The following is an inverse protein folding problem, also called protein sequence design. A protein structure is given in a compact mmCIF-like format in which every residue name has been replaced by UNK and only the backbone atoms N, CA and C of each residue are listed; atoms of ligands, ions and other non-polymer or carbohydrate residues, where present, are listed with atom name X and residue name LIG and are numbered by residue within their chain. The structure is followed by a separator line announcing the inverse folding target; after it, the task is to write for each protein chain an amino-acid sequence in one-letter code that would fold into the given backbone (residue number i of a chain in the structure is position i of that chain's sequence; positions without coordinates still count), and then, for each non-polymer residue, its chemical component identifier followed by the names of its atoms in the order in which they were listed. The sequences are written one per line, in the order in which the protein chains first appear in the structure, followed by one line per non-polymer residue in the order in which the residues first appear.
data_IF_001526639648
#
_entry.id   IF_001526639648
#
_cell.length_a   1.000
_cell.length_b   1.000
_cell.length_c   1.000
_cell.angle_alpha   90.00
_cell.angle_beta   90.00
_cell.angle_gamma   90.00
#
_symmetry.space_group_name_H-M   'P 1'
#
loop_
_entity.id
_entity.type
_entity.pdbx_description
1 polymer ?
#
# COMPACT_ATOMS: atom_id res chain seq x y z
N UNK A 1 10.54 -88.18 30.62
CA UNK A 1 10.36 -86.54 30.32
C UNK A 1 10.88 -85.86 29.36
N UNK A 2 10.18 -85.99 28.46
CA UNK A 2 10.15 -84.54 27.10
C UNK A 2 10.63 -83.67 27.48
N UNK A 3 11.14 -83.32 27.26
CA UNK A 3 11.63 -81.25 27.42
C UNK A 3 11.01 -80.67 25.71
N UNK A 4 10.34 -79.62 26.31
CA UNK A 4 9.85 -79.04 25.04
C UNK A 4 10.25 -77.54 24.80
N UNK A 5 11.00 -77.68 23.90
CA UNK A 5 11.55 -76.58 22.92
C UNK A 5 10.45 -75.55 22.42
N UNK A 6 10.52 -73.89 23.22
CA UNK A 6 9.57 -73.24 22.99
C UNK A 6 10.76 -72.49 21.97
N UNK A 7 10.18 -72.08 20.48
CA UNK A 7 11.03 -71.39 19.93
C UNK A 7 10.11 -70.02 19.65
N UNK A 8 10.71 -69.24 20.13
CA UNK A 8 10.09 -67.53 20.08
C UNK A 8 10.60 -67.04 18.70
N UNK A 9 9.90 -66.96 17.93
CA UNK A 9 9.72 -66.38 16.68
C UNK A 9 9.66 -64.80 17.15
N UNK A 10 10.64 -63.43 17.23
CA UNK A 10 10.93 -62.55 16.75
C UNK A 10 10.40 -61.70 15.20
N UNK A 11 9.07 -61.27 15.25
CA UNK A 11 8.95 -60.71 14.64
C UNK A 11 9.08 -59.43 14.30
N UNK A 12 9.98 -58.72 13.55
CA UNK A 12 10.51 -57.53 13.60
C UNK A 12 9.69 -57.09 12.60
N UNK A 13 8.87 -55.97 13.00
CA UNK A 13 7.71 -54.64 12.53
C UNK A 13 8.55 -53.79 11.16
N UNK A 14 9.28 -54.21 10.58
CA UNK A 14 9.64 -52.74 9.98
C UNK A 14 8.52 -51.89 9.53
N UNK A 15 8.58 -50.57 9.99
CA UNK A 15 7.77 -49.26 10.22
C UNK A 15 8.41 -49.13 9.19
N UNK A 16 7.68 -48.48 7.63
CA UNK A 16 8.05 -47.87 6.81
C UNK A 16 8.41 -46.50 7.23
N UNK A 17 9.44 -46.00 6.73
CA UNK A 17 10.70 -45.17 6.74
C UNK A 17 9.31 -44.20 6.08
N UNK A 18 8.77 -42.69 6.43
CA UNK A 18 7.91 -42.25 5.31
C UNK A 18 9.33 -41.30 4.84
N UNK A 19 8.77 -41.72 3.20
CA UNK A 19 9.61 -40.97 2.28
C UNK A 19 9.42 -39.30 2.15
N UNK A 20 10.26 -39.17 2.63
CA UNK A 20 10.29 -37.12 2.58
C UNK A 20 10.55 -36.92 1.43
N UNK A 21 9.15 -35.88 1.20
CA UNK A 21 9.10 -35.55 -0.36
C UNK A 21 10.20 -34.57 -0.73
N UNK A 22 11.24 -35.00 -1.16
CA UNK A 22 12.38 -34.61 -1.94
C UNK A 22 12.09 -32.82 -2.56
N UNK A 23 10.76 -32.70 -2.71
CA UNK A 23 10.22 -31.76 -3.22
C UNK A 23 10.03 -30.37 -2.51
N UNK A 24 10.03 -30.69 -0.98
CA UNK A 24 10.17 -29.49 -0.15
C UNK A 24 10.99 -30.01 1.28
N UNK A 25 12.28 -29.31 1.53
CA UNK A 25 12.64 -29.18 2.40
C UNK A 25 13.53 -27.76 3.03
N UNK A 26 13.99 -27.32 3.93
CA UNK A 26 15.03 -26.76 4.63
C UNK A 26 16.27 -27.15 4.20
N UNK A 27 17.40 -26.48 3.66
CA UNK A 27 18.67 -26.97 4.15
C UNK A 27 19.83 -26.44 4.66
N UNK A 28 19.14 -24.94 5.18
CA UNK A 28 19.34 -23.84 6.07
C UNK A 28 18.70 -23.12 6.42
N UNK A 29 18.89 -22.83 8.45
CA UNK A 29 19.80 -22.98 8.72
C UNK A 29 19.47 -24.25 9.28
N UNK A 30 20.83 -25.02 9.97
CA UNK A 30 20.54 -26.31 10.29
C UNK A 30 20.11 -26.57 11.99
N UNK A 31 19.38 -27.58 12.32
CA UNK A 31 18.97 -27.76 13.30
C UNK A 31 20.33 -27.77 14.33
N UNK A 32 19.32 -27.32 15.14
CA UNK A 32 20.85 -26.45 17.07
C UNK A 32 21.15 -25.63 16.73
N UNK A 33 21.30 -24.65 15.66
CA UNK A 33 22.16 -23.64 15.50
C UNK A 33 21.67 -22.40 15.92
N UNK A 34 22.84 -21.60 16.47
CA UNK A 34 22.55 -20.83 17.23
C UNK A 34 21.99 -19.40 15.95
N UNK A 35 20.87 -18.58 15.74
CA UNK A 35 20.66 -17.49 14.47
C UNK A 35 20.19 -16.85 15.16
N UNK A 36 20.55 -15.61 14.20
CA UNK A 36 20.22 -13.87 14.80
C UNK A 36 20.28 -12.98 13.98
N UNK A 37 19.54 -12.04 14.00
CA UNK A 37 19.52 -10.87 13.04
C UNK A 37 18.67 -11.36 11.73
N UNK A 38 19.26 -10.71 10.73
CA UNK A 38 18.60 -11.79 9.11
C UNK A 38 19.26 -12.79 8.93
N UNK A 39 18.18 -14.06 8.51
CA UNK A 39 18.80 -15.02 8.65
C UNK A 39 18.34 -15.66 7.54
N UNK A 40 19.39 -16.18 6.46
CA UNK A 40 18.71 -16.77 4.97
C UNK A 40 18.52 -18.16 5.39
N UNK A 41 17.07 -18.20 4.97
CA UNK A 41 16.63 -19.65 4.90
C UNK A 41 17.10 -20.52 3.39
N UNK A 42 17.35 -21.44 3.15
CA UNK A 42 17.62 -22.17 1.92
C UNK A 42 16.88 -23.06 2.10
N UNK A 43 16.74 -24.30 1.13
CA UNK A 43 16.05 -25.15 0.77
C UNK A 43 15.28 -25.68 -0.83
N UNK A 44 14.56 -26.38 -0.65
CA UNK A 44 13.98 -26.58 -2.03
C UNK A 44 12.05 -26.42 -1.70
N UNK A 45 11.46 -25.79 -2.68
CA UNK A 45 10.08 -25.37 -3.09
C UNK A 45 9.62 -25.88 -4.06
N UNK A 46 9.18 -26.99 -4.48
CA UNK A 46 9.19 -27.35 -6.16
C UNK A 46 7.96 -28.34 -6.58
N UNK A 47 6.55 -28.58 -5.41
CA UNK A 47 5.92 -29.75 -5.51
C UNK A 47 4.93 -29.37 -7.30
N UNK A 48 4.78 -29.94 -8.08
CA UNK A 48 4.39 -29.63 -9.24
C UNK A 48 2.98 -28.81 -9.42
N UNK A 49 2.31 -28.75 -8.38
CA UNK A 49 0.89 -28.01 -7.82
C UNK A 49 1.15 -26.56 -6.59
N UNK A 50 2.01 -26.55 -6.85
CA UNK A 50 2.08 -25.34 -5.61
C UNK A 50 1.46 -24.13 -6.09
N UNK A 51 0.81 -23.78 -4.90
CA UNK A 51 -0.01 -22.53 -5.28
C UNK A 51 0.65 -21.27 -3.78
N UNK A 52 1.68 -21.22 -3.26
CA UNK A 52 2.30 -20.59 -2.47
C UNK A 52 3.14 -21.19 -1.30
N UNK A 53 3.91 -20.50 -0.16
CA UNK A 53 4.38 -20.91 0.62
C UNK A 53 4.66 -19.84 1.80
N UNK A 54 5.32 -19.78 2.73
CA UNK A 54 5.56 -19.09 3.80
C UNK A 54 6.21 -19.73 5.18
N UNK A 55 7.26 -18.68 5.82
CA UNK A 55 7.97 -19.50 7.05
C UNK A 55 7.18 -19.07 8.22
N UNK A 56 7.15 -19.91 9.34
CA UNK A 56 6.50 -19.80 10.54
C UNK A 56 7.47 -20.38 11.74
N UNK A 57 7.56 -20.06 13.14
CA UNK A 57 7.91 -20.15 14.22
C UNK A 57 7.08 -20.69 15.31
N UNK A 58 7.42 -21.39 15.87
CA UNK A 58 6.71 -21.73 16.96
C UNK A 58 7.47 -21.82 18.28
N UNK A 59 7.33 -21.56 19.56
CA UNK A 59 8.20 -21.89 20.66
C UNK A 59 8.59 -23.47 20.57
N UNK A 60 10.21 -23.57 20.58
CA UNK A 60 9.91 -25.57 20.76
C UNK A 60 9.50 -25.81 21.97
N UNK A 61 9.18 -27.20 21.78
CA UNK A 61 8.78 -27.85 22.90
C UNK A 61 7.43 -27.47 23.29
N UNK A 62 6.90 -26.58 22.90
CA UNK A 62 5.40 -26.32 23.31
C UNK A 62 4.14 -27.54 23.42
N UNK A 63 3.24 -26.83 24.48
CA UNK A 63 2.47 -28.66 23.93
C UNK A 63 1.36 -28.38 23.45
N UNK A 64 1.42 -26.95 23.22
CA UNK A 64 0.50 -26.13 22.26
C UNK A 64 1.03 -25.70 20.82
N UNK A 65 1.48 -26.04 19.87
CA UNK A 65 2.20 -25.06 19.30
C UNK A 65 1.39 -23.82 18.40
N UNK A 66 1.75 -22.46 19.01
CA UNK A 66 1.01 -20.93 18.31
C UNK A 66 2.52 -21.24 17.13
N UNK A 67 1.70 -21.20 15.94
CA UNK A 67 2.32 -20.68 15.11
C UNK A 67 2.69 -19.26 14.50
N UNK A 68 3.63 -18.60 14.33
CA UNK A 68 3.76 -17.30 13.99
C UNK A 68 4.44 -16.85 12.34
N UNK A 69 3.50 -16.46 11.81
CA UNK A 69 4.39 -15.97 10.17
C UNK A 69 5.38 -15.57 10.05
N UNK A 70 6.59 -15.79 10.09
CA UNK A 70 7.47 -14.83 10.02
C UNK A 70 8.09 -14.14 8.34
N UNK A 71 7.15 -14.79 7.64
CA UNK A 71 8.12 -14.32 5.67
C UNK A 71 6.54 -14.23 5.21
N UNK A 72 6.35 -12.90 4.44
CA UNK A 72 5.58 -13.20 3.43
C UNK A 72 5.07 -14.35 2.78
N UNK A 73 4.27 -14.44 1.99
CA UNK A 73 3.79 -15.75 0.75
C UNK A 73 4.38 -15.12 -0.19
N UNK A 74 5.15 -16.49 -0.49
CA UNK A 74 5.61 -16.52 -1.91
C UNK A 74 5.35 -17.58 -2.82
N UNK A 75 4.77 -17.41 -4.12
CA UNK A 75 4.69 -18.79 -5.21
C UNK A 75 5.72 -19.23 -6.08
N UNK A 76 6.70 -18.42 -6.33
CA UNK A 76 7.74 -19.13 -7.16
C UNK A 76 8.42 -20.29 -6.44
N UNK A 77 8.66 -21.15 -7.51
CA UNK A 77 9.15 -22.86 -6.85
C UNK A 77 11.01 -22.42 -6.82
N UNK A 78 11.10 -22.93 -5.92
CA UNK A 78 12.48 -22.72 -5.51
C UNK A 78 13.57 -23.87 -5.19
N UNK A 79 14.59 -24.60 -6.54
CA UNK A 79 15.08 -25.47 -5.77
C UNK A 79 16.57 -25.20 -5.52
N UNK A 80 17.10 -25.87 -4.30
CA UNK A 80 18.76 -25.09 -3.70
C UNK A 80 18.75 -24.24 -3.52
N UNK A 81 17.88 -23.45 -3.33
CA UNK A 81 17.75 -21.67 -3.33
C UNK A 81 17.40 -21.10 -1.90
N UNK A 82 17.48 -19.80 -2.04
CA UNK A 82 16.83 -18.92 -1.26
C UNK A 82 15.34 -18.54 -1.24
N UNK A 83 14.64 -19.26 -0.12
CA UNK A 83 13.51 -19.54 -0.15
C UNK A 83 12.81 -18.32 1.00
N UNK A 84 13.32 -17.46 1.91
CA UNK A 84 12.95 -16.55 2.46
C UNK A 84 13.98 -15.93 2.99
N UNK A 85 14.04 -14.68 3.57
CA UNK A 85 15.35 -13.94 4.88
C UNK A 85 14.03 -14.24 6.11
N UNK A 86 14.54 -14.29 6.96
CA UNK A 86 13.90 -14.29 8.02
C UNK A 86 14.36 -13.21 9.31
N UNK A 87 13.96 -12.19 9.75
CA UNK A 87 14.22 -11.03 10.58
C UNK A 87 14.16 -11.89 12.42
N UNK A 88 15.06 -12.41 13.01
CA UNK A 88 14.58 -13.06 14.05
C UNK A 88 14.63 -11.80 15.21
N UNK A 89 14.96 -10.63 15.17
CA UNK A 89 15.14 -9.40 15.95
C UNK A 89 13.34 -9.12 16.53
N UNK A 90 12.48 -9.51 15.90
CA UNK A 90 11.57 -9.56 16.40
C UNK A 90 10.95 -10.75 17.53
N UNK A 91 11.93 -11.70 17.70
CA UNK A 91 11.32 -12.62 18.77
C UNK A 91 12.22 -12.70 19.75
N UNK A 92 11.82 -13.09 20.75
CA UNK A 92 12.90 -13.29 22.07
C UNK A 92 14.05 -14.04 21.73
N UNK A 93 15.16 -14.19 22.90
CA UNK A 93 15.89 -14.88 22.92
C UNK A 93 15.10 -16.29 22.94
N UNK A 94 15.46 -17.58 22.63
CA UNK A 94 15.00 -18.73 22.98
C UNK A 94 15.31 -19.67 21.90
N UNK A 95 14.56 -21.10 22.05
CA UNK A 95 14.45 -22.22 21.50
C UNK A 95 13.14 -22.42 20.78
N UNK A 96 13.03 -22.42 19.54
CA UNK A 96 12.20 -22.28 18.33
C UNK A 96 12.01 -23.46 17.16
N UNK A 97 11.09 -23.81 16.92
CA UNK A 97 10.77 -24.68 15.59
C UNK A 97 10.84 -23.75 14.58
N UNK A 98 11.32 -23.85 13.46
CA UNK A 98 11.30 -23.23 12.16
C UNK A 98 10.35 -24.47 11.38
N UNK A 99 8.66 -23.78 10.46
CA UNK A 99 8.08 -24.39 9.73
C UNK A 99 7.67 -23.76 8.33
N UNK A 100 8.82 -24.59 7.44
CA UNK A 100 8.53 -24.36 5.82
C UNK A 100 6.62 -24.64 5.72
N UNK A 101 5.49 -23.82 5.85
CA UNK A 101 4.32 -23.97 5.04
C UNK A 101 4.13 -23.98 3.75
N UNK A 102 4.21 -24.86 3.19
CA UNK A 102 3.54 -24.91 1.38
C UNK A 102 1.85 -25.73 1.50
N UNK A 103 1.27 -24.37 0.62
CA UNK A 103 -0.21 -24.61 0.27
C UNK A 103 0.14 -25.39 -1.26
N UNK A 104 -0.80 -26.24 -1.32
CA UNK A 104 -0.79 -26.79 -2.90
C UNK A 104 -2.34 -26.00 -3.25
N UNK A 105 -2.43 -26.25 -4.46
CA UNK A 105 -3.71 -25.92 -5.58
C UNK A 105 -4.82 -26.98 -5.16
N UNK A 106 -4.65 -27.92 -4.85
CA UNK A 106 -5.29 -29.30 -4.41
C UNK A 106 -5.87 -28.97 -3.09
N UNK A 107 -5.77 -27.97 -2.32
CA UNK A 107 -5.94 -27.99 -0.47
C UNK A 107 -5.01 -28.49 0.39
N UNK A 108 -4.83 -29.32 -0.30
CA UNK A 108 -3.19 -29.73 0.78
C UNK A 108 -2.06 -29.22 1.48
N UNK A 109 -1.74 -29.42 2.44
CA UNK A 109 -0.29 -28.49 2.37
C UNK A 109 0.80 -29.54 3.05
N UNK A 110 2.12 -29.46 3.04
CA UNK A 110 3.36 -29.88 2.40
C UNK A 110 3.99 -29.17 3.65
N UNK A 111 5.03 -29.53 4.91
CA UNK A 111 5.52 -29.30 5.72
C UNK A 111 7.02 -29.34 5.64
N UNK A 112 8.26 -28.65 5.60
CA UNK A 112 9.34 -29.07 6.22
C UNK A 112 9.66 -28.17 7.56
N UNK A 113 10.49 -28.80 8.83
CA UNK A 113 10.74 -28.59 9.41
C UNK A 113 12.66 -28.89 10.31
N UNK A 114 12.58 -27.75 10.87
CA UNK A 114 14.17 -27.83 11.68
C UNK A 114 13.44 -26.82 13.18
N UNK A 115 14.39 -28.09 13.56
CA UNK A 115 14.11 -27.55 15.08
C UNK A 115 15.08 -28.49 16.56
N UNK A 116 15.88 -27.85 17.73
CA UNK A 116 15.65 -26.96 17.70
C UNK A 116 16.47 -25.59 16.82
N UNK A 117 16.08 -24.58 16.66
CA UNK A 117 17.05 -22.93 16.38
C UNK A 117 17.02 -22.44 18.12
N UNK A 118 18.22 -21.65 18.28
CA UNK A 118 18.00 -20.99 19.23
C UNK A 118 17.93 -19.75 18.56
N UNK A 119 16.78 -18.81 19.05
CA UNK A 119 17.69 -17.22 18.38
C UNK A 119 18.16 -16.57 19.92
N UNK A 120 19.35 -15.97 19.79
CA UNK A 120 20.68 -15.33 20.67
C UNK A 120 21.04 -14.16 20.11
N UNK A 121 19.35 -13.14 20.14
CA UNK A 121 19.51 -11.87 19.83
C UNK A 121 20.63 -10.86 20.39
N UNK A 122 20.30 -10.81 22.31
CA UNK A 122 20.52 -10.17 23.13
C UNK A 122 22.01 -10.52 23.30
N UNK A 123 22.80 -11.46 23.08
CA UNK A 123 24.21 -11.82 23.09
C UNK A 123 25.15 -11.67 22.04
N UNK A 124 24.42 -11.14 21.01
CA UNK A 124 25.56 -10.78 19.82
C UNK A 124 26.14 -9.07 20.15
N UNK A 125 27.64 -8.95 19.51
CA UNK A 125 27.62 -8.06 19.34
C UNK A 125 26.35 -6.81 18.47
N UNK A 126 25.69 -6.04 19.08
CA UNK A 126 25.27 -5.18 18.43
C UNK A 126 26.08 -4.81 17.07
N UNK A 127 25.94 -5.67 15.88
CA UNK A 127 26.61 -5.43 15.11
C UNK A 127 26.73 -3.35 15.15
N UNK A 128 27.76 -3.08 14.79
CA UNK A 128 27.79 -1.81 14.97
C UNK A 128 27.01 -1.40 13.50
N UNK A 129 25.82 -1.23 13.67
CA UNK A 129 25.32 -0.70 12.63
C UNK A 129 26.06 0.90 12.06
N UNK A 130 26.87 0.27 11.32
CA UNK A 130 27.58 1.52 10.71
C UNK A 130 27.21 1.46 9.51
N UNK A 131 25.91 2.49 9.53
CA UNK A 131 25.41 3.62 8.40
C UNK A 131 23.83 3.10 8.76
N UNK A 132 23.29 4.31 8.87
CA UNK A 132 21.78 4.41 8.75
C UNK A 132 22.23 3.99 7.50
N UNK A 133 20.57 2.91 7.40
CA UNK A 133 20.32 2.58 6.46
C UNK A 133 20.27 3.70 5.41
N UNK A 134 21.10 3.57 4.20
CA UNK A 134 21.41 4.09 3.25
C UNK A 134 20.05 4.94 2.85
N UNK A 135 19.67 6.10 2.92
CA UNK A 135 18.55 6.45 2.06
C UNK A 135 18.75 7.42 0.83
N UNK A 136 18.27 6.41 -0.02
CA UNK A 136 18.55 6.47 -1.75
C UNK A 136 17.95 8.01 -2.04
N UNK A 137 18.89 8.74 -2.72
CA UNK A 137 18.72 9.90 -2.85
C UNK A 137 17.54 9.79 -3.76
N UNK A 138 16.55 11.47 -3.80
CA UNK A 138 15.66 11.52 -4.88
C UNK A 138 16.25 11.50 -5.94
N UNK A 139 15.42 11.16 -7.02
CA UNK A 139 15.50 11.02 -8.40
C UNK A 139 15.12 12.35 -9.09
N UNK A 140 15.88 13.02 -10.31
CA UNK A 140 15.22 13.49 -10.52
C UNK A 140 14.58 13.39 -12.51
N UNK A 141 13.91 12.56 -12.39
CA UNK A 141 13.02 12.14 -13.58
C UNK A 141 12.72 12.86 -14.28
N UNK A 142 12.79 13.30 -15.71
CA UNK A 142 12.05 14.39 -16.28
C UNK A 142 10.35 13.71 -16.58
N UNK A 143 10.03 14.72 -16.66
CA UNK A 143 8.32 14.58 -17.06
C UNK A 143 8.30 14.79 -18.47
N UNK A 144 7.64 13.77 -19.28
CA UNK A 144 7.62 14.29 -20.88
C UNK A 144 5.72 13.77 -21.45
N UNK A 145 5.09 14.02 -19.90
CA UNK A 145 3.79 14.41 -19.78
C UNK A 145 2.95 15.09 -19.95
N UNK A 146 2.09 16.08 -20.35
CA UNK A 146 1.39 17.34 -20.13
C UNK A 146 1.28 17.79 -18.75
N UNK A 147 1.22 16.65 -17.43
CA UNK A 147 1.56 17.22 -16.27
C UNK A 147 2.57 16.38 -15.60
N UNK A 148 2.90 15.88 -14.84
CA UNK A 148 3.76 15.20 -13.74
C UNK A 148 2.52 14.27 -12.96
N UNK A 149 2.80 12.80 -13.44
CA UNK A 149 2.19 12.16 -13.69
C UNK A 149 2.40 10.74 -12.35
N UNK A 150 1.72 9.79 -11.45
CA UNK A 150 2.20 9.18 -11.16
C UNK A 150 0.95 7.61 -10.92
N UNK A 151 1.23 6.76 -10.24
CA UNK A 151 0.12 5.92 -9.56
C UNK A 151 0.34 4.96 -8.31
N UNK A 152 -1.30 5.22 -8.08
CA UNK A 152 -1.16 4.54 -6.13
C UNK A 152 -0.69 2.86 -6.68
N UNK A 153 -0.02 2.22 -6.00
CA UNK A 153 0.40 1.00 -6.46
C UNK A 153 0.58 0.07 -4.79
N UNK A 154 -0.01 -1.15 -5.04
CA UNK A 154 0.06 -2.15 -4.03
C UNK A 154 1.22 -3.22 -3.78
N UNK A 155 1.51 -3.26 -5.18
CA UNK A 155 2.67 -4.41 -5.29
C UNK A 155 4.10 -3.89 -5.80
N UNK A 156 4.09 -2.72 -7.23
CA UNK A 156 5.25 -2.11 -7.35
C UNK A 156 6.15 -3.10 -7.76
N UNK A 157 6.09 -4.26 -8.55
CA UNK A 157 6.75 -5.05 -8.76
C UNK A 157 7.79 -4.50 -10.41
N UNK A 158 8.63 -5.25 -10.73
CA UNK A 158 9.08 -5.36 -12.16
C UNK A 158 8.32 -4.67 -13.13
N UNK A 159 7.19 -5.56 -13.54
CA UNK A 159 6.22 -5.67 -14.55
C UNK A 159 5.64 -4.32 -14.54
N UNK A 160 5.05 -3.69 -13.03
CA UNK A 160 4.62 -2.99 -12.52
C UNK A 160 5.49 -1.26 -13.29
N UNK A 161 6.43 -1.56 -12.95
CA UNK A 161 7.52 -0.36 -13.14
C UNK A 161 7.71 -0.08 -14.37
N UNK A 162 7.97 -1.12 -15.21
CA UNK A 162 8.51 -1.32 -16.77
C UNK A 162 7.05 -0.69 -16.96
N UNK A 163 6.02 -0.95 -17.24
CA UNK A 163 4.71 -0.44 -17.21
C UNK A 163 4.09 1.08 -16.86
N UNK A 164 4.56 1.63 -15.90
CA UNK A 164 4.46 2.97 -15.18
C UNK A 164 5.77 3.79 -16.05
N UNK A 165 7.04 3.32 -16.32
CA UNK A 165 8.08 4.02 -17.31
C UNK A 165 7.74 3.99 -18.69
N UNK A 166 7.10 3.10 -19.27
CA UNK A 166 6.42 3.02 -20.61
C UNK A 166 5.33 4.05 -20.71
N UNK A 167 5.15 4.34 -19.71
CA UNK A 167 3.83 5.47 -20.00
C UNK A 167 4.08 7.18 -19.74
N UNK A 168 5.47 7.23 -19.14
CA UNK A 168 6.61 8.61 -18.75
C UNK A 168 6.04 8.69 -17.44
N UNK A 169 5.08 7.97 -16.80
CA UNK A 169 4.98 8.12 -14.99
C UNK A 169 6.34 8.62 -14.18
N UNK A 170 6.89 9.42 -13.12
CA UNK A 170 7.77 9.84 -12.39
C UNK A 170 7.33 10.04 -11.33
N UNK A 171 6.10 9.09 -11.06
CA UNK A 171 5.87 9.46 -9.59
C UNK A 171 4.86 8.24 -9.29
N UNK A 172 5.52 7.95 -7.83
CA UNK A 172 4.55 6.20 -7.70
C UNK A 172 3.58 7.00 -5.91
N UNK A 173 2.83 6.63 -5.54
CA UNK A 173 2.21 6.74 -4.57
C UNK A 173 1.36 5.67 -3.49
N UNK A 174 2.16 5.39 -2.78
CA UNK A 174 1.80 4.75 -1.18
C UNK A 174 0.66 5.07 -0.31
N UNK A 175 0.16 4.34 -0.24
CA UNK A 175 -0.75 4.86 1.20
C UNK A 175 0.23 3.85 2.41
N UNK A 176 -0.30 4.91 3.80
CA UNK A 176 0.50 4.23 5.15
C UNK A 176 0.22 4.43 5.86
N UNK A 177 -0.31 3.59 6.63
CA UNK A 177 -1.60 3.58 8.10
C UNK A 177 -0.73 3.88 9.31
N UNK A 178 -0.63 4.89 9.98
CA UNK A 178 0.61 5.16 10.83
C UNK A 178 -0.19 4.36 12.37
N UNK A 179 0.19 3.62 13.04
CA UNK A 179 -0.13 3.29 14.68
C UNK A 179 0.80 3.39 15.29
N UNK A 180 0.25 4.26 16.34
CA UNK A 180 1.41 4.67 17.73
C UNK A 180 1.99 3.38 18.35
N UNK A 181 1.25 1.90 17.95
CA UNK A 181 2.19 0.97 18.75
C UNK A 181 3.00 0.32 17.79
N UNK A 182 3.18 0.67 16.72
CA UNK A 182 3.67 0.12 15.05
C UNK A 182 5.55 0.20 15.38
N UNK A 183 6.28 -0.32 15.79
CA UNK A 183 7.47 -0.07 16.08
C UNK A 183 8.46 0.00 14.67
N UNK A 184 7.71 -0.78 13.86
CA UNK A 184 8.49 -1.13 12.60
C UNK A 184 8.29 -0.03 11.48
N UNK A 185 7.04 0.41 11.66
CA UNK A 185 6.35 2.06 10.20
C UNK A 185 7.78 2.63 9.66
N UNK A 186 8.48 2.99 10.55
CA UNK A 186 9.57 3.64 9.74
C UNK A 186 10.52 3.05 8.90
N UNK A 187 10.80 1.62 9.21
CA UNK A 187 11.28 0.57 8.62
C UNK A 187 10.59 0.68 6.87
N UNK A 188 9.66 0.31 7.31
CA UNK A 188 8.13 -0.06 6.14
C UNK A 188 8.54 1.38 5.14
N UNK A 189 8.53 2.68 5.79
CA UNK A 189 8.29 3.64 5.05
C UNK A 189 9.42 4.24 4.54
N UNK A 190 10.94 3.58 5.06
CA UNK A 190 12.00 3.98 3.83
C UNK A 190 12.12 3.13 3.22
N UNK A 191 12.20 1.56 3.29
CA UNK A 191 11.69 0.60 2.18
C UNK A 191 11.23 1.11 0.86
N UNK A 192 9.79 1.62 1.47
CA UNK A 192 9.11 2.23 0.50
C UNK A 192 9.78 3.54 -0.13
N UNK A 193 10.60 3.96 0.45
CA UNK A 193 11.06 5.01 -0.74
C UNK A 193 12.31 5.04 -1.38
N UNK A 194 13.18 4.61 -0.85
CA UNK A 194 14.01 3.54 -1.19
C UNK A 194 14.06 2.64 -2.57
N UNK A 195 12.94 1.96 -2.41
CA UNK A 195 12.25 1.36 -3.60
C UNK A 195 12.10 2.03 -4.69
N UNK A 196 10.95 2.70 -4.72
CA UNK A 196 10.48 3.97 -5.66
C UNK A 196 12.11 5.00 -6.13
N UNK A 197 12.80 5.46 -5.17
CA UNK A 197 14.13 5.93 -5.69
C UNK A 197 14.66 5.44 -6.64
N UNK A 198 15.30 3.93 -6.02
CA UNK A 198 15.83 3.04 -6.26
C UNK A 198 15.28 2.73 -8.43
N UNK A 199 13.99 2.65 -8.72
CA UNK A 199 13.19 2.76 -9.94
C UNK A 199 13.02 3.99 -10.44
N UNK A 200 13.88 5.00 -10.10
CA UNK A 200 13.79 6.45 -10.43
C UNK A 200 12.72 7.28 -10.40
N UNK A 201 11.88 7.27 -9.77
CA UNK A 201 10.34 7.63 -9.26
C UNK A 201 10.48 8.23 -8.31
N UNK A 202 9.59 9.90 -8.07
CA UNK A 202 9.53 10.31 -7.10
C UNK A 202 8.43 9.62 -6.37
N UNK A 203 8.58 9.79 -5.11
CA UNK A 203 7.42 9.05 -4.09
C UNK A 203 6.73 9.83 -3.07
N UNK A 204 5.01 9.42 -3.40
CA UNK A 204 3.80 10.27 -2.83
C UNK A 204 3.50 9.19 -1.56
N UNK A 205 4.21 9.38 -0.45
CA UNK A 205 3.43 9.11 0.66
C UNK A 205 1.93 9.48 1.11
N UNK A 206 1.03 9.07 0.84
CA UNK A 206 -0.51 9.17 2.07
C UNK A 206 -0.56 8.44 3.14
N UNK A 207 -0.02 9.67 3.81
CA UNK A 207 0.00 8.99 5.48
C UNK A 207 -1.30 9.18 6.49
N UNK A 208 -2.33 8.57 6.68
CA UNK A 208 -3.18 8.09 7.48
C UNK A 208 -2.88 7.46 8.70
N UNK A 209 -3.37 8.00 10.22
CA UNK A 209 -3.53 7.63 11.41
C UNK A 209 -4.35 6.53 11.56
N UNK A 210 -4.78 6.42 12.65
CA UNK A 210 -5.77 5.06 12.72
C UNK A 210 -7.01 5.87 13.97
N UNK A 211 -7.94 6.05 13.35
CA UNK A 211 -9.28 6.73 13.49
C UNK A 211 -10.22 6.75 15.03
N UNK A 212 -9.44 5.66 15.69
CA UNK A 212 -9.37 4.86 17.06
C UNK A 212 -8.80 5.45 18.05
N UNK A 213 -7.54 5.83 17.84
CA UNK A 213 -6.28 6.46 18.73
C UNK A 213 -6.44 8.06 18.64
N UNK A 214 -6.86 8.30 16.95
CA UNK A 214 -7.11 9.58 17.02
C UNK A 214 -9.07 9.92 17.73
N UNK A 215 -9.41 9.25 18.06
CA UNK A 215 -11.25 8.98 18.74
C UNK A 215 -10.65 9.34 20.31
N UNK A 216 -9.69 8.42 20.78
CA UNK A 216 -9.38 8.32 22.11
C UNK A 216 -8.93 9.29 22.33
N UNK A 217 -7.61 10.00 21.90
CA UNK A 217 -7.00 10.96 22.29
C UNK A 217 -7.14 12.53 21.74
N UNK A 218 -7.91 12.66 20.77
CA UNK A 218 -8.36 13.42 20.49
C UNK A 218 -7.12 14.70 19.89
N UNK A 219 -7.22 16.18 20.01
CA UNK A 219 -6.04 17.11 19.97
C UNK A 219 -4.88 16.74 20.23
N UNK A 220 -4.98 15.72 21.41
CA UNK A 220 -3.15 15.11 22.20
C UNK A 220 -2.26 14.49 21.46
N UNK A 221 -3.75 13.91 19.85
CA UNK A 221 -3.12 13.18 18.93
C UNK A 221 -2.25 13.49 18.30
N UNK A 222 -2.81 15.40 17.99
CA UNK A 222 -1.86 15.81 16.70
C UNK A 222 -0.42 15.91 16.89
N UNK A 223 -0.16 16.56 17.99
CA UNK A 223 1.55 16.41 18.15
C UNK A 223 2.23 14.72 18.11
N UNK A 224 1.63 13.91 18.21
CA UNK A 224 2.05 12.07 18.10
C UNK A 224 2.24 12.34 17.09
N UNK A 225 1.52 12.19 15.81
CA UNK A 225 0.85 12.19 14.18
C UNK A 225 2.07 13.44 13.75
N UNK A 226 2.21 14.72 14.40
CA UNK A 226 3.40 15.14 13.75
C UNK A 226 4.71 14.96 13.65
N UNK A 227 5.27 14.31 14.79
CA UNK A 227 6.68 13.66 15.59
C UNK A 227 6.72 12.90 14.46
N UNK A 228 5.68 11.63 14.36
CA UNK A 228 5.91 10.35 13.19
C UNK A 228 6.66 11.42 11.62
N UNK A 229 5.50 12.22 11.50
CA UNK A 229 5.60 12.54 10.05
C UNK A 229 6.83 13.41 9.95
N UNK A 230 7.21 14.13 10.80
CA UNK A 230 8.77 14.46 10.89
C UNK A 230 9.94 13.39 10.83
N UNK A 231 9.93 12.39 11.56
CA UNK A 231 10.46 11.09 11.12
C UNK A 231 10.15 10.32 9.24
N UNK A 232 9.36 10.51 9.28
CA UNK A 232 9.00 10.20 8.12
C UNK A 232 9.80 11.01 6.88
N UNK A 233 9.78 12.46 7.53
CA UNK A 233 10.31 14.00 6.63
C UNK A 233 12.12 13.44 6.51
N UNK A 234 11.93 13.47 7.25
CA UNK A 234 13.87 12.86 7.90
C UNK A 234 14.70 11.69 6.37
N UNK A 235 13.65 10.71 6.23
CA UNK A 235 13.86 9.93 5.00
C UNK A 235 13.75 10.15 3.93
N UNK A 236 13.31 11.30 3.42
CA UNK A 236 14.00 12.29 2.00
C UNK A 236 12.77 11.80 1.36
N UNK A 237 11.33 12.11 1.76
CA UNK A 237 10.12 11.41 0.71
C UNK A 237 10.29 12.81 -0.13
N UNK A 238 9.67 13.02 -1.48
CA UNK A 238 9.41 13.89 -2.29
C UNK A 238 8.00 14.60 -1.65
N UNK A 239 7.37 13.97 -1.63
CA UNK A 239 5.94 14.67 -0.91
C UNK A 239 5.17 13.58 0.18
N UNK A 240 4.38 14.19 1.09
CA UNK A 240 3.78 13.95 1.48
C UNK A 240 2.27 14.36 1.82
N UNK A 241 1.51 13.33 1.87
CA UNK A 241 -0.06 13.92 1.89
C UNK A 241 -0.53 13.49 3.63
N UNK A 242 -1.01 14.28 4.29
CA UNK A 242 -1.25 14.72 5.24
C UNK A 242 -2.92 14.34 5.32
N UNK A 243 -2.84 12.47 6.07
CA UNK A 243 -4.17 12.07 6.14
C UNK A 243 -4.73 12.21 4.47
N UNK A 244 -6.32 11.09 4.69
CA UNK A 244 -6.92 11.34 3.47
C UNK A 244 -8.41 11.20 4.16
N UNK A 245 -9.09 11.90 3.11
CA UNK A 245 -11.01 11.75 2.98
C UNK A 245 -11.39 11.95 4.45
N UNK A 246 -10.59 12.73 5.12
CA UNK A 246 -11.30 13.12 6.32
C UNK A 246 -12.51 14.15 6.54
N UNK A 247 -13.34 14.09 5.32
CA UNK A 247 -14.56 14.49 4.88
C UNK A 247 -15.92 13.26 5.21
N UNK A 248 -15.35 11.97 5.93
CA UNK A 248 -16.08 11.15 6.31
C UNK A 248 -15.86 10.00 7.32
N UNK A 249 -16.49 9.94 8.30
CA UNK A 249 -16.85 9.16 9.36
C UNK A 249 -15.92 7.78 9.56
N UNK A 250 -15.57 7.33 8.17
CA UNK A 250 -14.65 5.68 8.16
C UNK A 250 -13.60 6.41 8.45
N UNK A 251 -12.71 7.85 7.91
CA UNK A 251 -11.55 8.26 7.96
C UNK A 251 -11.36 9.09 8.96
N UNK A 252 -12.14 10.06 9.52
CA UNK A 252 -12.64 11.14 10.91
C UNK A 252 -12.91 10.76 12.02
N UNK A 253 -12.88 10.94 13.02
CA UNK A 253 -14.01 10.41 14.06
C UNK A 253 -15.25 11.35 13.94
N UNK A 254 -16.58 10.21 13.93
CA UNK A 254 -17.26 10.34 13.89
C UNK A 254 -18.31 11.56 14.70
N UNK A 255 -18.67 12.62 14.13
CA UNK A 255 -19.17 13.80 15.36
C UNK A 255 -18.08 15.14 15.33
N UNK A 256 -16.85 14.67 14.87
CA UNK A 256 -15.98 15.40 14.86
C UNK A 256 -15.11 16.04 13.51
N UNK A 257 -15.96 15.56 12.29
CA UNK A 257 -15.43 16.10 11.37
C UNK A 257 -15.66 17.46 11.35
N UNK A 258 -14.34 17.70 10.91
CA UNK A 258 -14.20 19.42 11.30
C UNK A 258 -12.63 20.10 10.24
N UNK A 259 -12.97 21.07 9.47
CA UNK A 259 -12.15 21.47 8.34
C UNK A 259 -11.01 22.63 9.44
N UNK A 260 -11.60 22.79 10.82
CA UNK A 260 -11.09 23.74 11.62
C UNK A 260 -10.24 22.20 12.52
N UNK A 261 -10.42 21.61 12.49
CA UNK A 261 -10.06 20.19 13.62
C UNK A 261 -8.59 19.70 12.19
N UNK A 262 -9.02 19.60 11.23
CA UNK A 262 -8.03 19.11 10.46
C UNK A 262 -6.54 20.19 10.33
N UNK A 263 -6.96 21.53 10.26
CA UNK A 263 -6.38 22.46 10.38
C UNK A 263 -5.07 22.21 11.20
N UNK A 264 -5.59 22.34 12.57
CA UNK A 264 -5.16 22.15 13.95
C UNK A 264 -4.04 20.99 13.99
N UNK A 265 -4.53 19.37 13.06
CA UNK A 265 -3.43 18.49 13.26
C UNK A 265 -2.47 18.85 11.64
N UNK A 266 -2.64 20.03 10.62
CA UNK A 266 -2.16 19.87 9.88
C UNK A 266 -1.22 20.71 10.05
N UNK A 267 -0.99 21.72 10.77
CA UNK A 267 -0.11 22.74 11.18
C UNK A 267 1.14 22.11 12.11
N UNK A 268 0.91 21.70 13.29
CA UNK A 268 2.30 20.95 13.66
C UNK A 268 3.02 20.07 12.52
N UNK A 269 1.96 19.14 11.86
CA UNK A 269 2.55 18.12 11.26
C UNK A 269 3.28 18.58 9.82
N UNK A 270 3.16 20.06 9.24
CA UNK A 270 3.38 20.77 8.47
C UNK A 270 4.86 21.38 9.00
N UNK A 271 5.09 22.14 10.08
CA UNK A 271 6.30 22.59 10.78
C UNK A 271 7.06 21.42 10.88
N UNK A 272 6.52 19.95 11.68
CA UNK A 272 7.58 19.14 12.00
C UNK A 272 8.09 18.58 10.03
N UNK A 273 7.30 18.08 9.24
CA UNK A 273 7.77 18.08 8.21
C UNK A 273 8.90 18.89 7.74
N UNK A 274 9.02 20.36 7.72
CA UNK A 274 9.51 21.07 7.34
C UNK A 274 11.19 21.58 8.30
N UNK A 275 10.85 20.94 8.96
CA UNK A 275 11.79 21.20 10.13
C UNK A 275 12.98 19.93 9.68
N UNK A 276 11.97 18.92 9.56
CA UNK A 276 13.15 17.74 9.15
C UNK A 276 13.64 18.09 7.60
N UNK A 277 13.27 17.97 7.25
CA UNK A 277 13.13 18.10 5.19
C UNK A 277 12.45 18.95 4.53
N UNK A 278 12.59 20.70 4.33
CA UNK A 278 11.88 21.70 3.78
C UNK A 278 12.02 21.23 2.26
N UNK A 279 12.20 20.49 1.55
CA UNK A 279 11.99 20.08 0.01
C UNK A 279 10.82 19.25 -0.02
N UNK A 280 10.09 18.44 1.30
CA UNK A 280 9.39 17.10 1.05
C UNK A 280 8.11 18.54 0.93
N UNK A 281 7.56 18.39 -0.66
CA UNK A 281 5.90 19.14 -0.29
C UNK A 281 4.98 18.02 0.20
N UNK A 282 4.18 19.37 1.15
CA UNK A 282 2.83 18.80 1.66
C UNK A 282 1.87 19.07 0.96
N UNK A 283 1.35 17.92 1.20
CA UNK A 283 0.09 17.94 0.07
C UNK A 283 -1.21 17.90 1.36
N UNK A 284 -2.20 18.91 1.67
CA UNK A 284 -3.24 18.16 2.21
C UNK A 284 -3.98 17.12 2.11
N UNK A 285 -4.51 16.31 2.81
CA UNK A 285 -5.13 15.20 2.85
C UNK A 285 -6.20 15.45 1.89
N UNK A 286 -6.76 15.00 0.38
CA UNK A 286 -7.78 15.10 -0.03
C UNK A 286 -8.97 14.15 0.07
N UNK A 287 -9.97 15.35 -0.09
CA UNK A 287 -11.44 15.04 0.12
C UNK A 287 -12.18 13.99 -0.93
N UNK A 288 -13.32 12.80 0.22
CA UNK A 288 -13.62 11.94 -0.54
C UNK A 288 -14.96 12.61 -1.66
N UNK A 289 -14.73 12.40 -3.35
CA UNK A 289 -16.11 13.48 -3.64
C UNK A 289 -17.05 13.12 -3.30
N UNK A 290 -18.08 14.15 -2.79
CA UNK A 290 -19.03 13.91 -2.05
C UNK A 290 -20.45 14.63 -2.58
N UNK A 291 -21.40 14.93 -2.90
CA UNK A 291 -22.51 16.04 -2.75
C UNK A 291 -24.04 15.41 -2.13
N UNK A 292 -24.05 14.17 -1.27
CA UNK A 292 -25.18 13.82 -1.11
C UNK A 292 -25.83 13.81 0.34
N UNK A 293 -24.62 14.67 1.38
CA UNK A 293 -24.95 14.69 2.76
C UNK A 293 -25.71 16.31 3.14
N UNK A 294 -25.81 16.93 1.77
CA UNK A 294 -26.75 18.32 2.14
C UNK A 294 -25.86 18.86 2.87
N UNK A 295 -24.51 19.58 2.65
CA UNK A 295 -23.97 20.06 3.99
C UNK A 295 -23.03 19.40 4.41
N UNK A 296 -22.71 19.29 6.01
CA UNK A 296 -22.15 18.94 6.47
C UNK A 296 -23.33 18.55 8.16
N UNK A 297 -22.51 17.58 8.37
CA UNK A 297 -23.43 16.27 9.85
C UNK A 297 -22.02 15.20 9.67
N UNK A 298 -22.83 15.09 11.35
CA UNK A 298 -22.11 14.00 12.08
C UNK A 298 -20.99 13.14 11.62
N UNK A 299 -21.75 11.89 10.12
CA UNK A 299 -21.56 11.32 9.29
C UNK A 299 -20.74 11.35 8.33
N UNK A 300 -20.23 12.74 8.04
CA UNK A 300 -19.93 12.92 6.15
C UNK A 300 -20.24 14.96 6.27
N UNK A 301 -19.50 15.17 5.26
CA UNK A 301 -19.34 16.59 4.74
C UNK A 301 -19.27 16.48 3.16
N UNK A 302 -20.24 17.56 2.79
CA UNK A 302 -19.67 17.62 1.35
C UNK A 302 -18.74 18.06 0.88
N UNK A 303 -17.94 17.60 -0.67
CA UNK A 303 -16.38 18.40 -0.25
C UNK A 303 -16.51 20.18 -0.90
N UNK A 304 -17.04 20.51 -1.53
CA UNK A 304 -17.73 21.64 -1.25
C UNK A 304 -17.80 22.74 -0.35
N UNK A 305 -18.50 22.32 0.60
CA UNK A 305 -18.31 23.35 2.29
C UNK A 305 -17.19 22.58 2.77
N UNK A 306 -16.76 21.84 2.95
CA UNK A 306 -15.38 21.34 3.48
C UNK A 306 -14.08 21.58 3.20
N UNK A 307 -13.55 22.33 1.69
CA UNK A 307 -13.02 22.51 0.98
C UNK A 307 -12.99 24.31 1.59
N UNK A 308 -13.94 24.80 0.96
CA UNK A 308 -14.52 26.26 1.79
C UNK A 308 -14.31 26.53 3.44
N UNK A 309 -14.58 25.83 4.03
CA UNK A 309 -14.19 25.57 5.53
C UNK A 309 -12.26 25.45 5.26
N UNK A 310 -11.64 24.76 4.97
CA UNK A 310 -10.12 24.30 4.94
C UNK A 310 -9.76 25.82 4.55
N UNK A 311 -10.40 26.75 3.44
CA UNK A 311 -9.38 27.80 2.71
C UNK A 311 -9.73 28.79 4.21
N UNK A 312 -11.16 28.81 4.96
CA UNK A 312 -11.24 29.37 5.81
C UNK A 312 -10.93 29.35 7.12
N UNK A 313 -10.15 27.95 7.48
CA UNK A 313 -9.40 27.30 8.18
C UNK A 313 -7.45 27.76 8.09
N UNK A 314 -7.35 28.67 7.37
CA UNK A 314 -6.18 29.09 6.44
C UNK A 314 -5.20 27.49 6.45
N UNK A 315 -5.48 26.64 6.00
CA UNK A 315 -5.11 25.59 5.88
C UNK A 315 -3.95 25.74 4.59
N UNK A 316 -3.79 26.27 3.38
CA UNK A 316 -3.05 27.08 2.88
C UNK A 316 -1.75 27.41 3.45
N UNK A 317 -1.70 28.21 4.27
CA UNK A 317 -0.53 28.76 4.81
C UNK A 317 0.49 27.40 5.37
N UNK A 318 -0.50 26.04 5.89
CA UNK A 318 0.27 24.81 6.08
C UNK A 318 0.74 23.74 4.94
N UNK A 319 0.77 24.18 3.19
CA UNK A 319 0.56 23.29 2.59
C UNK A 319 1.14 23.41 1.43
N UNK A 320 1.87 22.40 0.72
CA UNK A 320 1.98 23.38 -0.46
C UNK A 320 1.24 22.67 -1.71
N UNK A 321 0.55 22.00 -1.70
CA UNK A 321 -0.87 21.80 -2.54
C UNK A 321 -2.14 21.57 -2.40
N UNK A 322 -3.08 21.36 -2.41
CA UNK A 322 -4.05 21.08 -1.81
C UNK A 322 -4.63 19.95 -2.43
N UNK A 323 -4.46 19.02 -1.69
CA UNK A 323 -5.67 17.10 -2.39
C UNK A 323 -6.75 17.15 -3.03
N UNK A 324 -6.59 16.57 -3.79
CA UNK A 324 -8.20 16.35 -4.49
C UNK A 324 -8.50 15.02 -4.78
N UNK A 325 -9.21 14.49 -4.82
CA UNK A 325 -9.59 13.18 -5.40
C UNK A 325 -10.92 13.06 -6.62
N UNK A 326 -10.86 12.10 -7.30
CA UNK A 326 -11.64 12.14 -8.78
C UNK A 326 -11.42 10.55 -9.37
N UNK A 327 -12.64 9.95 -8.38
CA UNK A 327 -12.87 8.45 -8.73
C UNK A 327 -14.81 8.54 -8.91
N UNK A 328 -15.88 9.02 -9.33
CA UNK A 328 -16.73 8.94 -9.55
C UNK A 328 -16.68 8.68 -11.15
N UNK A 329 -16.13 9.48 -11.93
CA UNK A 329 -16.98 9.60 -13.15
C UNK A 329 -17.19 8.14 -14.12
N UNK A 330 -18.04 8.46 -14.95
CA UNK A 330 -18.02 7.71 -15.93
C UNK A 330 -19.12 8.19 -17.47
N UNK A 331 -18.33 8.90 -17.55
CA UNK A 331 -18.44 9.94 -18.58
C UNK A 331 -16.62 10.84 -19.16
N UNK A 332 -16.70 10.92 -20.51
CA UNK A 332 -15.57 11.50 -20.29
C UNK A 332 -15.34 12.89 -19.79
N UNK A 333 -13.97 13.32 -19.16
CA UNK A 333 -13.73 13.84 -18.49
C UNK A 333 -13.73 15.87 -19.40
N UNK A 334 -14.03 15.63 -20.62
CA UNK A 334 -14.36 16.85 -21.53
C UNK A 334 -15.90 17.15 -20.72
N UNK A 335 -16.44 16.46 -20.58
CA UNK A 335 -18.11 17.06 -20.92
C UNK A 335 -18.11 17.31 -19.31
N UNK A 336 -19.49 18.63 -19.59
CA UNK A 336 -19.69 19.00 -18.23
C UNK A 336 -21.40 18.92 -17.97
N UNK A 337 -22.10 18.10 -18.06
CA UNK A 337 -23.13 17.44 -18.24
C UNK A 337 -23.17 16.35 -18.77
N UNK A 338 -24.57 15.42 -18.15
CA UNK A 338 -24.81 13.79 -19.16
C UNK A 338 -24.82 13.34 -18.16
N UNK A 339 -23.85 13.00 -17.11
CA UNK A 339 -24.59 12.32 -16.03
C UNK A 339 -25.93 11.84 -15.79
N UNK A 340 -25.81 10.30 -16.25
CA UNK A 340 -27.26 9.69 -16.16
C UNK A 340 -28.16 9.97 -14.32
N UNK A 341 -27.19 9.99 -13.82
CA UNK A 341 -27.53 9.66 -12.00
C UNK A 341 -28.11 11.14 -11.43
N UNK A 342 -29.08 10.70 -11.31
CA UNK A 342 -29.55 11.82 -10.05
C UNK A 342 -30.30 11.87 -8.77
N UNK A 343 -29.32 12.82 -7.83
CA UNK A 343 -29.71 14.39 -8.46
C UNK A 343 -27.90 14.53 -8.96
N UNK A 344 -27.58 15.44 -9.93
CA UNK A 344 -26.22 15.63 -10.78
C UNK A 344 -25.71 16.25 -9.60
N UNK A 345 -24.16 16.37 -9.72
CA UNK A 345 -23.51 16.42 -8.76
C UNK A 345 -22.03 17.39 -9.26
N UNK A 346 -21.57 18.10 -9.06
CA UNK A 346 -20.19 18.77 -9.88
C UNK A 346 -18.99 17.41 -9.59
N UNK A 347 -19.22 16.46 -8.19
CA UNK A 347 -18.33 15.74 -8.39
C UNK A 347 -17.74 14.91 -9.52
N UNK A 348 -18.79 14.74 -10.29
CA UNK A 348 -19.18 13.65 -11.01
C UNK A 348 -18.49 14.14 -12.62
N UNK A 349 -18.16 15.36 -12.59
CA UNK A 349 -17.27 15.83 -14.07
C UNK A 349 -15.99 16.45 -13.12
N UNK A 350 -14.84 16.11 -14.17
CA UNK A 350 -13.46 16.29 -13.77
C UNK A 350 -13.03 17.65 -13.87
N UNK A 351 -13.66 18.46 -14.75
CA UNK A 351 -13.41 20.35 -14.74
C UNK A 351 -14.22 20.77 -13.76
N UNK A 352 -15.38 20.05 -13.45
CA UNK A 352 -16.68 20.97 -12.53
C UNK A 352 -15.60 21.08 -10.81
N UNK A 353 -15.40 19.09 -10.73
CA UNK A 353 -14.46 18.91 -9.86
C UNK A 353 -13.28 20.06 -9.41
N UNK A 354 -12.08 20.03 -10.13
CA UNK A 354 -11.39 21.11 -10.50
C UNK A 354 -11.50 22.29 -9.82
N UNK A 355 -12.74 22.92 -10.22
CA UNK A 355 -13.20 24.43 -10.22
C UNK A 355 -13.54 24.45 -8.54
N UNK A 356 -14.53 23.49 -8.01
CA UNK A 356 -15.35 23.43 -6.70
C UNK A 356 -13.55 23.56 -5.67
N UNK A 357 -12.84 23.08 -5.97
CA UNK A 357 -11.94 22.17 -5.24
C UNK A 357 -10.57 23.65 -4.99
N UNK A 358 -10.81 24.49 -6.71
CA UNK A 358 -10.18 25.02 -6.36
C UNK A 358 -10.43 27.15 -6.08
N UNK A 359 -11.69 26.56 -6.57
CA UNK A 359 -12.36 28.41 -6.08
C UNK A 359 -12.37 28.59 -4.51
N UNK A 360 -12.26 28.10 -3.55
CA UNK A 360 -11.96 28.59 -2.16
C UNK A 360 -10.66 29.38 -2.09
N UNK A 361 -9.51 28.74 -3.00
CA UNK A 361 -8.02 28.91 -2.76
C UNK A 361 -8.02 30.27 -3.86
N UNK A 362 -8.69 30.80 -4.73
CA UNK A 362 -8.54 31.13 -6.21
C UNK A 362 -7.49 32.74 -6.00
N UNK A 363 -7.32 32.91 -4.42
CA UNK A 363 -6.87 34.47 -4.30
C UNK A 363 -5.31 34.20 -3.31
N UNK A 364 -4.75 32.60 -3.46
CA UNK A 364 -3.77 32.40 -2.98
C UNK A 364 -2.83 31.22 -4.22
N UNK A 365 -1.74 31.74 -3.78
CA UNK A 365 -0.89 30.68 -4.82
C UNK A 365 -0.43 29.28 -4.47
N UNK A 366 -1.58 28.67 -4.83
CA UNK A 366 -1.71 27.18 -3.95
C UNK A 366 -1.80 26.10 -5.47
N UNK A 367 -0.95 25.65 -5.99
CA UNK A 367 -1.70 24.56 -6.62
C UNK A 367 -2.70 23.36 -5.97
N UNK A 368 -3.65 22.71 -6.98
CA UNK A 368 -4.18 21.32 -6.65
C UNK A 368 -3.63 20.27 -6.93
N UNK A 369 -3.52 19.25 -6.58
CA UNK A 369 -2.67 17.77 -6.37
C UNK A 369 -3.63 16.78 -6.57
N UNK A 370 -3.84 16.16 -7.57
CA UNK A 370 -4.99 14.88 -7.63
C UNK A 370 -3.91 13.75 -7.37
N UNK A 371 -4.31 13.36 -5.92
CA UNK A 371 -3.47 12.38 -4.81
C UNK A 371 -4.36 11.01 -5.47
N UNK A 372 -5.88 11.03 -6.06
CA UNK A 372 -6.59 9.96 -7.06
C UNK A 372 -7.68 11.04 -7.81
N UNK A 373 -7.04 9.96 -9.11
CA UNK A 373 -7.95 9.90 -10.38
C UNK A 373 -7.77 8.88 -10.85
N UNK A 374 -9.77 8.12 -11.13
CA UNK A 374 -9.66 6.88 -11.14
C UNK A 374 -11.18 7.31 -11.70
N UNK A 375 -11.10 6.06 -12.91
CA UNK A 375 -12.78 5.63 -13.29
C UNK A 375 -12.53 3.97 -13.23
N UNK A 376 -14.04 3.63 -12.94
CA UNK A 376 -13.90 2.38 -12.35
C UNK A 376 -14.84 1.64 -13.40
N UNK A 377 -14.48 0.18 -13.83
CA UNK A 377 -15.12 -0.35 -14.78
C UNK A 377 -15.34 -1.56 -14.28
N UNK A 378 -16.08 -2.41 -14.54
CA UNK A 378 -16.50 -4.09 -14.02
C UNK A 378 -16.10 -5.09 -14.98
N UNK A 379 -15.34 -4.17 -16.49
CA UNK A 379 -15.48 -5.59 -17.46
C UNK A 379 -13.90 -6.01 -17.16
N UNK A 380 -14.14 -7.96 -17.16
CA UNK A 380 -12.97 -8.80 -17.04
C UNK A 380 -13.49 -8.91 -15.01
N UNK A 381 -14.12 -8.72 -14.21
CA UNK A 381 -14.46 -8.45 -12.83
C UNK A 381 -16.13 -9.09 -12.84
N UNK A 382 -16.78 -9.15 -13.28
CA UNK A 382 -18.52 -9.78 -13.10
C UNK A 382 -18.96 -8.26 -12.59
N UNK A 383 -20.26 -8.46 -11.96
CA UNK A 383 -21.19 -7.29 -11.41
C UNK A 383 -20.33 -6.79 -10.11
N UNK A 384 -20.56 -5.24 -10.14
CA UNK A 384 -20.04 -4.44 -9.39
C UNK A 384 -21.05 -4.63 -7.66
N UNK A 385 -20.62 -4.13 -6.47
CA UNK A 385 -21.09 -4.37 -5.58
C UNK A 385 -22.16 -3.22 -5.57
N UNK A 386 -23.50 -3.14 -4.79
CA UNK A 386 -24.43 -2.24 -4.81
C UNK A 386 -23.94 -1.21 -4.65
N UNK A 387 -23.10 -0.58 -3.57
CA UNK A 387 -22.61 0.68 -3.56
C UNK A 387 -21.84 1.24 -5.27
N UNK A 388 -21.10 0.69 -6.26
CA UNK A 388 -20.79 0.98 -6.74
C UNK A 388 -21.48 0.49 -8.48
N UNK A 389 -22.49 0.13 -8.64
CA UNK A 389 -23.69 -0.24 -9.29
C UNK A 389 -23.63 1.29 -10.42
N UNK A 390 -23.69 2.51 -10.08
CA UNK A 390 -23.13 3.30 -11.27
C UNK A 390 -22.12 3.00 -11.90
N UNK A 391 -21.49 2.75 -12.17
CA UNK A 391 -19.92 1.98 -12.89
C UNK A 391 -20.77 1.10 -13.46
N UNK A 392 -21.46 0.31 -13.55
CA UNK A 392 -21.40 -0.98 -14.09
C UNK A 392 -21.75 -0.92 -15.60
N UNK A 393 -21.99 0.28 -16.32
CA UNK A 393 -22.15 0.56 -18.04
C UNK A 393 -20.44 1.04 -18.68
N UNK A 394 -19.61 1.10 -17.44
CA UNK A 394 -18.08 1.43 -18.24
C UNK A 394 -17.38 0.56 -18.40
N UNK A 395 -16.52 0.77 -19.37
CA UNK A 395 -16.05 -0.44 -20.65
C UNK A 395 -14.49 0.07 -19.98
N UNK A 396 -13.13 -0.87 -20.63
CA UNK A 396 -12.60 -0.94 -20.43
C UNK A 396 -11.20 0.08 -21.53
N UNK A 397 -12.11 0.16 -22.70
CA UNK A 397 -11.64 0.75 -23.75
C UNK A 397 -12.28 2.58 -22.94
N UNK A 398 -13.11 2.71 -22.34
CA UNK A 398 -13.61 4.04 -21.55
C UNK A 398 -12.93 4.49 -20.87
N UNK A 399 -12.25 3.55 -20.15
CA UNK A 399 -11.46 4.07 -18.73
C UNK A 399 -10.17 4.37 -19.20
N UNK A 400 -9.28 4.03 -20.06
CA UNK A 400 -8.06 4.12 -21.09
C UNK A 400 -8.10 5.45 -21.71
N UNK A 401 -9.03 5.38 -22.30
CA UNK A 401 -9.44 6.91 -22.96
C UNK A 401 -9.60 8.31 -22.27
N UNK A 402 -10.74 8.04 -21.40
CA UNK A 402 -10.90 8.85 -20.18
C UNK A 402 -9.79 9.53 -19.24
N UNK A 403 -8.87 8.20 -18.91
CA UNK A 403 -7.73 8.69 -18.21
C UNK A 403 -6.68 9.23 -18.65
N UNK A 404 -6.51 9.13 -20.17
CA UNK A 404 -5.60 10.10 -20.69
C UNK A 404 -6.38 11.63 -21.24
N UNK A 405 -7.22 11.34 -21.37
CA UNK A 405 -8.26 13.11 -21.77
C UNK A 405 -8.05 13.88 -20.52
N UNK A 406 -8.26 13.17 -18.80
CA UNK A 406 -8.05 13.91 -18.12
C UNK A 406 -6.60 14.23 -17.83
N UNK A 407 -5.57 13.35 -18.02
CA UNK A 407 -4.38 13.68 -17.94
C UNK A 407 -3.61 15.29 -18.69
N UNK A 408 -4.29 14.87 -20.40
CA UNK A 408 -4.28 16.03 -20.76
C UNK A 408 -4.88 17.39 -20.34
N UNK A 409 -5.87 17.34 -20.24
CA UNK A 409 -6.64 18.61 -19.36
C UNK A 409 -6.01 19.14 -18.47
N UNK A 410 -5.54 17.87 -17.52
CA UNK A 410 -4.78 18.42 -16.52
C UNK A 410 -3.25 19.08 -16.87
N UNK A 411 -2.91 19.32 -17.70
CA UNK A 411 -1.76 19.59 -18.17
C UNK A 411 -2.28 21.07 -19.25
N UNK A 412 -3.08 21.38 -19.25
CA UNK A 412 -4.33 22.83 -19.85
C UNK A 412 -4.02 23.31 -18.85
N UNK A 413 -4.83 22.85 -17.47
CA UNK A 413 -5.37 23.68 -16.50
C UNK A 413 -3.85 24.00 -15.28
N UNK A 414 -3.10 25.40 -15.61
CA UNK A 414 -1.95 25.74 -14.83
C UNK A 414 -2.12 25.50 -13.23
N UNK A 415 -3.32 25.46 -12.75
CA UNK A 415 -3.60 24.81 -10.89
C UNK A 415 -3.72 23.84 -10.74
N UNK A 416 -3.16 22.47 -11.78
CA UNK A 416 -2.96 21.44 -11.70
C UNK A 416 -1.32 20.99 -11.78
N UNK A 417 -0.77 20.70 -10.07
CA UNK A 417 1.03 20.67 -10.22
C UNK A 417 1.24 18.93 -10.25
N UNK A 418 -0.02 18.06 -9.75
CA UNK A 418 0.23 16.92 -9.57
C UNK A 418 -0.66 16.20 -9.91
N UNK A 419 -0.80 14.79 -11.10
CA UNK A 419 -2.23 13.27 -11.08
C UNK A 419 -1.38 12.05 -11.03
N UNK A 420 -1.82 11.87 -10.02
CA UNK A 420 -1.63 9.89 -9.49
C UNK A 420 -2.99 9.37 -9.84
N UNK A 421 -2.81 8.31 -10.82
CA UNK A 421 -3.52 7.84 -11.05
C UNK A 421 -4.36 6.60 -10.21
N UNK A 422 -5.88 6.36 -9.69
CA UNK A 422 -5.75 5.30 -8.94
C UNK A 422 -7.01 4.51 -9.31
N UNK A 423 -6.23 3.27 -9.80
CA UNK A 423 -4.71 2.45 -9.42
C UNK A 423 -4.00 1.91 -10.41
N UNK A 424 -2.54 1.28 -9.90
CA UNK A 424 -2.37 0.77 -11.22
C UNK A 424 -2.35 -0.97 -11.11
N UNK A 425 -2.63 -1.16 -10.06
CA UNK A 425 -1.66 -2.72 -9.92
C UNK A 425 -2.79 -3.43 -8.48
N UNK A 426 -3.92 -2.78 -8.06
CA UNK A 426 -4.79 -3.42 -7.12
C UNK A 426 -5.10 -4.41 -7.68
N UNK A 427 -5.50 -5.69 -7.07
CA UNK A 427 -6.43 -6.84 -7.61
C UNK A 427 -7.37 -7.00 -6.93
N UNK A 428 -8.03 -6.45 -5.37
CA UNK A 428 -9.02 -6.59 -4.60
C UNK A 428 -10.59 -6.16 -5.09
N UNK A 429 -11.46 -7.33 -5.20
CA UNK A 429 -12.82 -7.18 -6.43
C UNK A 429 -13.66 -7.78 -5.38
N UNK A 430 -14.28 -6.97 -4.09
CA UNK A 430 -15.10 -7.22 -3.21
C UNK A 430 -16.22 -6.09 -2.92
N UNK A 431 -16.15 -5.97 -1.96
CA UNK A 431 -17.20 -5.23 -0.90
C UNK A 431 -16.44 -3.62 -1.56
N UNK A 432 -15.23 -3.02 -1.87
CA UNK A 432 -14.41 -2.20 -2.70
C UNK A 432 -13.87 -2.97 -3.49
N UNK A 433 -14.40 -2.52 -4.83
CA UNK A 433 -13.63 -2.93 -6.10
C UNK A 433 -12.60 -2.45 -6.82
N UNK A 434 -11.55 -2.33 -5.79
CA UNK A 434 -10.23 -1.38 -6.53
C UNK A 434 -9.71 -2.15 -7.50
N UNK A 435 -9.87 -3.70 -7.76
CA UNK A 435 -9.43 -3.73 -9.12
C UNK A 435 -9.86 -3.48 -10.25
N UNK A 436 -11.35 -2.67 -10.08
CA UNK A 436 -12.13 -2.19 -11.48
C UNK A 436 -11.67 -0.85 -11.56
N UNK A 437 -10.79 -0.18 -10.92
CA UNK A 437 -9.72 0.84 -11.06
C UNK A 437 -8.68 1.03 -11.43
N UNK A 438 -8.06 -0.61 -11.10
CA UNK A 438 -6.55 -0.97 -12.04
C UNK A 438 -6.38 -0.85 -13.25
N UNK A 439 -5.30 -0.06 -13.69
CA UNK A 439 -5.13 0.13 -15.54
C UNK A 439 -3.93 -0.78 -16.06
N UNK A 440 -3.76 -1.51 -14.62
CA UNK A 440 -2.72 -2.94 -15.36
C UNK A 440 -3.69 -4.10 -15.12
N UNK A 441 -3.83 -5.19 -15.25
CA UNK A 441 -5.52 -6.07 -15.14
C UNK A 441 -4.53 -7.47 -14.73
N UNK A 442 -5.08 -8.30 -13.81
CA UNK A 442 -4.61 -9.47 -13.01
C UNK A 442 -4.46 -10.19 -14.73
N UNK A 443 -4.70 -10.25 -16.22
CA UNK A 443 -4.34 -10.97 -17.09
C UNK A 443 -2.95 -10.66 -17.60
N UNK A 444 -2.70 -9.15 -17.22
CA UNK A 444 -1.60 -8.21 -17.21
C UNK A 444 -1.74 -7.51 -19.08
N UNK A 445 -2.76 -7.32 -19.10
CA UNK A 445 -3.47 -6.55 -20.36
C UNK A 445 -3.87 -5.14 -19.54
N UNK A 446 -3.23 -3.83 -20.08
CA UNK A 446 -3.42 -2.21 -19.69
C UNK A 446 -3.58 -1.38 -21.29
N UNK A 447 -4.81 -1.63 -21.21
CA UNK A 447 -5.03 -0.28 -22.50
C UNK A 447 -4.62 1.08 -22.16
N UNK A 448 -4.99 1.56 -20.89
CA UNK A 448 -4.46 2.80 -20.29
C UNK A 448 -3.00 3.15 -20.37
N UNK A 449 -2.26 1.89 -21.10
CA UNK A 449 -0.67 2.18 -20.64
C UNK A 449 -0.60 3.19 -21.96
N UNK A 450 -1.21 2.46 -22.82
CA UNK A 450 -0.99 2.73 -24.37
C UNK A 450 -1.58 4.22 -25.17
N UNK A 451 -2.58 4.53 -24.37
CA UNK A 451 -3.32 5.56 -24.41
C UNK A 451 -2.76 7.29 -23.68
N UNK A 452 -1.99 6.16 -22.62
CA UNK A 452 -1.56 7.53 -21.61
C UNK A 452 0.15 7.78 -21.95
N UNK A 453 0.54 6.31 -22.66
CA UNK A 453 2.13 6.96 -23.51
C UNK A 453 2.02 7.84 -24.62
N UNK A 454 0.74 7.37 -25.30
CA UNK A 454 0.69 8.45 -26.34
C UNK A 454 1.11 9.63 -26.25
N UNK A 455 0.55 10.58 -24.81
CA UNK A 455 0.50 11.66 -24.89
C UNK A 455 2.23 11.93 -24.70
N UNK A 456 2.72 11.42 -24.65
CA UNK A 456 4.61 11.88 -24.75
C UNK A 456 4.81 12.64 -25.49
N UNK A 457 5.42 14.09 -24.90
CA UNK A 457 6.19 14.58 -25.78
C UNK A 457 7.44 14.14 -26.00
N UNK A 458 7.84 14.26 -27.54
CA UNK A 458 9.48 13.52 -27.60
C UNK A 458 10.80 14.85 -26.86
#
# INVERSE_FOLDING_TARGET
MRRLTLLFLLFIFALPALAQDDSVHITAPAAASDVFGTVAVTGTVNPGDLQSYFLEVSVYGATEPRWIPVTLLAATPVVDGLLAEWQTGLLADGSYTLRLHVQLRSGESLYAVVEPLNVVNANQPIPTVSAEPEVIPRPNPVNTLPVPLGGHVLYFNEDTQVAMTAMGMTWVKWQIKYQMEDANILNVVRDRINWSHEAGFNVLLSITGEVDELTALGDEYYPVFAEFLGKVAALSPDAIEVWNEMNLDREWPRGRISAAAYAQMLQPAYEAIKAADPQVMVITGALAPTGFFGGCSGNGCDDGPYYQAMASAGVAQYADCIGVHYNEGIISPRQLGGDPRVPDYPTRYFKSMTDRAAYPFRNLDIPMCYTELGYLTPEGYGPLPGGFAWASGTTLAEQAEWLAEAVQLAGEDSRIALVIVWNVDFDGYDRDPQAGYAIIRQDGTCPACETIAALRSE
#
